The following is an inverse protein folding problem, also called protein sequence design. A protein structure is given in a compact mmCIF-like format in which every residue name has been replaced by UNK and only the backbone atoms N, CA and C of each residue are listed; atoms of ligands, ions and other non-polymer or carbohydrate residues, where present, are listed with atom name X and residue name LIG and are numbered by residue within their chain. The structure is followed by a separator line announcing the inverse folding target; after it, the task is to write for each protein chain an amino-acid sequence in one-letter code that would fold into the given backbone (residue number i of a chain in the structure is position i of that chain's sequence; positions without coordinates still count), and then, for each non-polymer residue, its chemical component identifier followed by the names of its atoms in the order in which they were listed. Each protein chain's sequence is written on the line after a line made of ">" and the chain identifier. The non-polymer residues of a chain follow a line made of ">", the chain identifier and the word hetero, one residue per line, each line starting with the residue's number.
data_IF_298955052458
#
_entry.id   IF_298955052458
#
_cell.length_a   1.000
_cell.length_b   1.000
_cell.length_c   1.000
_cell.angle_alpha   90.00
_cell.angle_beta   90.00
_cell.angle_gamma   90.00
#
_symmetry.space_group_name_H-M   'P 1'
#
loop_
_entity.id
_entity.type
_entity.pdbx_description
1 polymer ?
#
# COMPACT_ATOMS: atom_id res chain seq x y z
N UNK A 1 7.21 20.20 -15.98
CA UNK A 1 6.35 21.26 -15.93
C UNK A 1 5.53 20.55 -14.28
N UNK A 2 4.56 21.38 -13.63
CA UNK A 2 3.72 21.02 -12.70
C UNK A 2 2.87 20.35 -12.73
N UNK A 3 2.71 19.68 -14.01
CA UNK A 3 1.33 18.83 -14.19
C UNK A 3 2.29 16.79 -13.96
N UNK A 4 3.69 17.33 -14.34
CA UNK A 4 4.73 16.10 -14.33
C UNK A 4 4.95 15.81 -12.85
N UNK A 5 5.18 17.03 -12.18
CA UNK A 5 5.86 16.86 -10.65
C UNK A 5 4.44 16.45 -9.87
N UNK A 6 3.39 16.82 -10.19
CA UNK A 6 2.27 16.88 -9.32
C UNK A 6 1.16 15.04 -10.01
N UNK A 7 1.71 14.32 -10.94
CA UNK A 7 1.60 13.19 -11.20
C UNK A 7 2.49 11.89 -10.39
N UNK A 8 4.12 12.44 -10.37
CA UNK A 8 5.20 11.68 -10.12
C UNK A 8 4.71 11.61 -8.36
N UNK A 9 3.98 12.87 -7.46
CA UNK A 9 4.29 12.70 -6.12
C UNK A 9 3.04 11.96 -5.90
N UNK A 10 1.65 12.09 -6.27
CA UNK A 10 0.55 11.45 -6.25
C UNK A 10 1.03 9.99 -6.31
N UNK A 11 1.84 9.14 -7.82
CA UNK A 11 2.28 7.95 -8.00
C UNK A 11 3.30 7.73 -6.80
N UNK A 12 3.71 8.19 -6.34
CA UNK A 12 4.93 8.20 -5.21
C UNK A 12 3.96 7.93 -3.80
N UNK A 13 3.72 8.66 -3.51
CA UNK A 13 2.32 8.90 -2.38
C UNK A 13 1.31 7.34 -1.87
N UNK A 14 0.76 7.02 -3.83
CA UNK A 14 0.03 5.94 -3.78
C UNK A 14 1.24 4.53 -3.62
N UNK A 15 1.97 4.46 -3.88
CA UNK A 15 3.21 3.26 -3.99
C UNK A 15 3.74 3.11 -2.48
N UNK A 16 3.88 4.45 -2.19
CA UNK A 16 4.11 4.73 -0.19
C UNK A 16 3.04 3.90 0.74
N UNK A 17 1.88 4.48 0.23
CA UNK A 17 0.92 4.12 1.24
C UNK A 17 0.33 2.70 0.45
N UNK A 18 0.06 2.15 -0.60
CA UNK A 18 -0.39 1.17 -0.59
C UNK A 18 0.18 -0.25 -0.26
N UNK A 19 2.17 -0.16 -0.99
CA UNK A 19 3.01 -0.86 -0.46
C UNK A 19 3.34 -0.84 1.23
N UNK A 20 3.24 0.19 2.34
CA UNK A 20 2.99 0.06 3.58
C UNK A 20 1.73 -0.87 3.99
N UNK A 21 0.91 -0.32 3.30
CA UNK A 21 -0.68 -0.98 3.74
C UNK A 21 -0.40 -2.41 3.89
N UNK A 22 0.23 -3.07 1.85
CA UNK A 22 0.37 -4.35 2.17
C UNK A 22 1.37 -5.12 3.22
N UNK A 23 2.42 -4.42 3.08
CA UNK A 23 3.42 -4.78 4.21
C UNK A 23 2.90 -5.26 5.80
N UNK A 24 2.04 -4.59 6.51
CA UNK A 24 1.43 -4.46 7.55
C UNK A 24 0.04 -5.46 7.48
N UNK A 25 -0.71 -5.61 6.32
CA UNK A 25 -1.25 -6.63 6.04
C UNK A 25 -1.14 -8.24 6.22
N UNK A 26 0.44 -8.13 5.43
CA UNK A 26 1.60 -9.81 5.14
C UNK A 26 1.93 -9.95 6.45
N UNK A 27 2.42 -9.01 7.55
CA UNK A 27 3.32 -9.52 8.69
C UNK A 27 1.82 -9.78 9.39
N UNK A 28 0.54 -9.08 9.91
CA UNK A 28 -0.45 -9.19 10.76
C UNK A 28 -0.73 -10.97 10.41
N UNK A 29 -1.12 -11.11 8.80
CA UNK A 29 -1.40 -12.35 8.74
C UNK A 29 -1.05 -12.97 8.48
N UNK A 30 0.35 -13.68 8.79
CA UNK A 30 1.49 -14.41 9.35
C UNK A 30 1.49 -14.26 10.47
N UNK A 31 1.46 -13.78 11.63
CA UNK A 31 1.79 -13.72 12.57
C UNK A 31 0.33 -14.50 13.03
N UNK A 32 -1.28 -14.13 12.68
CA UNK A 32 -2.36 -14.74 12.92
C UNK A 32 -2.35 -16.06 12.27
N UNK A 33 -2.53 -16.32 11.14
CA UNK A 33 -2.34 -17.76 10.80
C UNK A 33 -1.03 -18.81 11.78
N UNK A 34 -0.13 -18.44 11.93
CA UNK A 34 0.87 -18.77 12.79
C UNK A 34 0.70 -19.33 13.74
N UNK A 35 -0.37 -18.13 14.70
CA UNK A 35 -0.73 -18.68 15.95
C UNK A 35 -1.87 -19.05 15.71
N UNK A 36 -2.88 -19.35 15.52
CA UNK A 36 -4.24 -19.94 14.61
C UNK A 36 -3.31 -21.53 14.50
N UNK A 37 -2.41 -21.67 13.69
CA UNK A 37 -1.62 -23.59 13.42
C UNK A 37 -1.09 -23.60 14.52
N UNK A 38 -0.31 -22.87 15.35
CA UNK A 38 0.15 -23.40 16.42
C UNK A 38 -0.96 -24.25 17.76
N UNK A 39 -1.84 -23.36 17.45
CA UNK A 39 -3.34 -23.20 18.61
C UNK A 39 -3.55 -25.03 18.08
N UNK A 40 -4.09 -25.05 16.82
CA UNK A 40 -4.08 -26.38 16.24
C UNK A 40 -3.51 -27.60 16.48
N UNK A 41 -1.92 -27.32 16.13
CA UNK A 41 -1.06 -28.67 16.68
C UNK A 41 -0.65 -28.85 18.08
N UNK A 42 -0.91 -27.73 18.78
CA UNK A 42 -0.89 -28.07 19.93
C UNK A 42 -2.28 -28.84 20.52
N UNK A 43 -3.21 -28.40 20.29
CA UNK A 43 -4.69 -29.09 20.77
C UNK A 43 -4.68 -30.31 20.13
N UNK A 44 -3.99 -30.23 18.68
CA UNK A 44 -4.40 -32.28 18.32
C UNK A 44 -3.58 -33.03 19.08
N UNK A 45 -2.02 -32.61 19.24
CA UNK A 45 -0.92 -33.42 20.04
C UNK A 45 -1.87 -33.79 21.07
N UNK A 46 -2.43 -32.86 21.80
CA UNK A 46 -3.24 -32.94 23.57
C UNK A 46 -4.37 -33.52 23.14
N UNK A 47 -5.17 -33.40 22.21
CA UNK A 47 -5.88 -34.55 21.95
C UNK A 47 -6.00 -35.86 21.66
N UNK A 48 -4.96 -36.34 21.26
CA UNK A 48 -4.18 -37.77 20.80
C UNK A 48 -3.76 -37.79 21.72
N UNK A 49 -2.72 -37.70 22.17
CA UNK A 49 -2.39 -37.55 23.84
C UNK A 49 -2.78 -38.10 25.08
N UNK A 50 -3.88 -37.20 25.55
CA UNK A 50 -5.10 -37.49 26.32
C UNK A 50 -5.65 -38.86 26.07
N UNK A 51 -5.77 -39.06 24.88
CA UNK A 51 -6.85 -40.36 24.26
C UNK A 51 -6.15 -41.42 24.76
N UNK A 52 -5.01 -41.40 24.61
CA UNK A 52 -3.71 -42.56 24.35
C UNK A 52 -2.94 -42.59 25.65
N UNK A 53 -2.93 -41.56 26.63
CA UNK A 53 -2.98 -41.76 27.80
C UNK A 53 -4.13 -42.16 28.66
N UNK A 54 -5.65 -42.37 27.99
CA UNK A 54 -6.50 -43.36 29.01
C UNK A 54 -6.79 -44.38 28.52
N UNK A 55 -6.37 -44.74 27.11
CA UNK A 55 -6.24 -46.32 26.79
C UNK A 55 -4.94 -47.15 27.76
N UNK A 56 -3.89 -46.21 27.74
CA UNK A 56 -2.53 -46.73 28.52
C UNK A 56 -2.81 -47.28 30.07
N UNK A 57 -3.94 -46.28 30.74
CA UNK A 57 -4.73 -46.65 31.80
C UNK A 57 -5.57 -48.02 32.04
N UNK A 58 -6.37 -48.31 31.14
CA UNK A 58 -7.31 -49.43 30.17
C UNK A 58 -6.68 -50.45 29.98
N UNK A 59 -5.50 -50.86 28.69
CA UNK A 59 -4.93 -51.44 28.27
C UNK A 59 -3.64 -51.67 28.13
N UNK A 60 -3.14 -50.84 29.21
CA UNK A 60 -1.40 -51.06 29.87
C UNK A 60 -0.81 -50.75 28.43
N UNK A 61 0.68 -51.44 28.15
CA UNK A 61 1.54 -51.37 27.33
C UNK A 61 0.49 -51.95 25.64
N UNK A 62 -0.03 -52.65 25.37
CA UNK A 62 -0.80 -52.68 24.35
C UNK A 62 -0.97 -51.41 23.70
N UNK A 63 -1.63 -50.06 24.01
CA UNK A 63 -2.14 -49.08 24.02
C UNK A 63 -0.88 -48.71 23.00
N UNK A 64 0.23 -48.96 23.23
CA UNK A 64 1.65 -48.20 22.73
C UNK A 64 2.82 -48.98 22.00
N UNK A 65 1.36 -50.12 21.58
CA UNK A 65 1.75 -51.24 20.05
C UNK A 65 1.67 -50.09 18.82
N UNK A 66 3.31 -50.73 17.93
CA UNK A 66 2.78 -50.22 16.84
C UNK A 66 1.50 -50.23 15.75
N UNK A 67 0.83 -51.45 16.30
CA UNK A 67 -0.12 -51.48 15.35
C UNK A 67 -1.17 -50.93 15.75
N UNK A 68 -1.33 -50.94 16.97
CA UNK A 68 -2.58 -49.73 17.87
C UNK A 68 -2.31 -48.43 17.43
N UNK A 69 -1.03 -48.17 17.50
CA UNK A 69 -0.87 -46.75 17.16
C UNK A 69 -1.32 -46.43 15.89
N UNK A 70 -0.61 -47.13 14.37
CA UNK A 70 -1.12 -47.05 13.01
C UNK A 70 -2.57 -46.74 13.15
N UNK A 71 -3.55 -47.74 13.91
CA UNK A 71 -4.67 -47.93 13.76
C UNK A 71 -5.44 -46.44 13.95
N UNK A 72 -4.57 -45.23 15.17
CA UNK A 72 -5.20 -44.61 15.28
C UNK A 72 -4.57 -43.33 14.88
N UNK A 73 -3.66 -43.19 14.40
CA UNK A 73 -2.97 -42.29 13.75
C UNK A 73 -2.74 -42.18 12.67
N UNK A 74 -2.75 -42.83 11.66
CA UNK A 74 -2.71 -43.44 10.30
C UNK A 74 -3.33 -41.86 9.74
N UNK A 75 -2.72 -41.36 8.87
CA UNK A 75 -3.53 -39.85 8.25
C UNK A 75 -3.59 -38.55 8.97
N UNK A 76 -3.93 -38.67 10.43
CA UNK A 76 -3.85 -37.79 11.06
C UNK A 76 -2.94 -36.58 10.88
N UNK A 77 -3.51 -35.21 10.55
CA UNK A 77 -2.88 -34.17 10.08
C UNK A 77 -3.35 -32.85 10.20
N UNK A 78 -2.62 -32.14 10.45
CA UNK A 78 -3.27 -30.52 10.45
C UNK A 78 -4.12 -30.35 9.19
N UNK A 79 -5.39 -29.48 8.73
CA UNK A 79 -5.95 -29.59 8.08
C UNK A 79 -5.63 -27.81 7.22
N UNK A 80 -5.04 -28.38 5.98
CA UNK A 80 -5.12 -27.57 4.91
C UNK A 80 -3.12 -27.22 5.16
N UNK A 81 -2.42 -28.01 5.77
CA UNK A 81 -0.95 -28.23 5.77
C UNK A 81 -0.42 -29.24 5.56
N UNK A 82 0.20 -29.77 3.85
CA UNK A 82 0.02 -31.28 3.68
C UNK A 82 1.15 -31.91 4.25
N UNK A 83 2.01 -31.10 4.71
CA UNK A 83 3.80 -31.22 5.43
C UNK A 83 3.04 -31.93 6.92
N UNK A 84 2.11 -31.79 7.34
CA UNK A 84 1.92 -31.78 8.84
C UNK A 84 1.69 -33.50 8.89
N UNK A 85 1.95 -33.95 10.12
CA UNK A 85 1.71 -35.45 10.18
C UNK A 85 2.09 -35.45 11.76
N UNK A 86 1.67 -36.42 12.59
CA UNK A 86 1.71 -37.38 13.82
C UNK A 86 2.71 -38.06 14.40
N UNK A 87 3.42 -38.36 15.44
CA UNK A 87 4.14 -39.33 15.44
C UNK A 87 4.08 -39.95 17.02
N UNK A 88 5.05 -40.80 17.36
CA UNK A 88 4.79 -40.64 19.39
C UNK A 88 6.13 -41.52 19.41
N UNK A 89 6.55 -40.91 20.40
CA UNK A 89 8.14 -41.34 21.16
C UNK A 89 7.99 -41.72 22.24
N UNK A 90 8.59 -43.06 22.98
CA UNK A 90 8.46 -43.24 24.06
C UNK A 90 9.32 -42.26 24.83
N UNK A 91 9.51 -42.37 25.88
CA UNK A 91 9.97 -41.21 27.24
C UNK A 91 11.28 -41.10 27.08
N UNK A 92 11.88 -42.81 26.52
CA UNK A 92 13.69 -42.88 26.83
C UNK A 92 13.87 -42.06 25.35
N UNK A 93 13.42 -41.81 24.28
CA UNK A 93 13.17 -41.10 22.83
C UNK A 93 13.23 -42.36 22.11
N UNK A 94 12.61 -43.09 22.05
CA UNK A 94 12.74 -44.21 20.93
C UNK A 94 11.49 -43.67 20.31
N UNK A 95 11.67 -44.14 19.23
CA UNK A 95 10.34 -44.00 17.89
C UNK A 95 9.39 -45.05 18.07
N UNK A 96 7.91 -44.81 18.16
CA UNK A 96 6.65 -45.71 18.78
C UNK A 96 6.09 -45.96 17.44
N UNK A 97 6.05 -44.62 17.23
CA UNK A 97 4.72 -44.93 15.55
C UNK A 97 5.53 -43.35 14.83
N UNK A 98 6.01 -43.94 13.79
CA UNK A 98 6.00 -42.78 12.67
C UNK A 98 5.65 -42.96 11.50
N UNK A 99 4.74 -41.85 10.63
CA UNK A 99 4.11 -42.58 8.86
C UNK A 99 5.32 -42.83 8.35
N UNK A 100 6.58 -42.98 8.36
CA UNK A 100 7.70 -43.21 7.36
C UNK A 100 7.93 -44.30 8.40
N UNK A 101 7.45 -46.03 8.34
CA UNK A 101 7.67 -47.33 9.04
C UNK A 101 9.44 -47.57 9.45
N UNK A 102 10.25 -46.91 8.50
CA UNK A 102 11.89 -47.26 9.09
C UNK A 102 12.27 -46.15 9.81
N UNK A 103 11.87 -45.78 10.44
CA UNK A 103 11.74 -44.46 11.58
C UNK A 103 11.56 -45.45 12.82
N UNK A 104 10.56 -46.21 12.95
CA UNK A 104 10.17 -46.85 14.09
C UNK A 104 11.30 -47.56 14.12
N UNK A 105 10.95 -47.59 16.11
CA UNK A 105 12.39 -48.23 17.17
C UNK A 105 13.62 -47.62 17.22
N UNK A 106 13.50 -46.46 15.71
CA UNK A 106 14.91 -45.68 16.34
C UNK A 106 15.15 -44.24 17.12
N UNK A 107 15.95 -44.09 17.14
CA UNK A 107 15.63 -42.94 18.40
C UNK A 107 15.44 -41.54 17.36
N UNK A 108 14.85 -40.52 18.02
CA UNK A 108 14.24 -39.58 17.64
C UNK A 108 15.38 -38.33 17.17
N UNK A 109 15.48 -38.03 15.91
CA UNK A 109 16.28 -36.93 15.38
C UNK A 109 16.43 -36.04 15.64
N UNK A 110 15.35 -35.20 15.71
CA UNK A 110 15.18 -33.59 15.92
C UNK A 110 15.21 -33.16 17.13
N UNK A 111 16.05 -31.75 17.94
CA UNK A 111 15.86 -30.99 18.62
C UNK A 111 14.78 -30.72 19.61
N UNK A 112 13.91 -30.85 19.04
CA UNK A 112 12.82 -30.73 20.20
C UNK A 112 12.63 -31.17 20.76
N UNK A 113 12.25 -32.74 20.29
CA UNK A 113 11.90 -33.62 20.65
C UNK A 113 13.11 -34.59 21.66
N UNK A 114 13.96 -34.11 20.93
CA UNK A 114 15.68 -34.76 22.33
C UNK A 114 15.75 -33.69 23.57
N UNK A 115 15.63 -32.67 23.17
CA UNK A 115 15.52 -31.02 24.33
C UNK A 115 14.28 -32.09 25.42
N UNK A 116 13.21 -31.96 24.91
CA UNK A 116 12.00 -32.74 25.87
C UNK A 116 12.68 -34.08 26.34
N UNK A 117 13.27 -35.17 25.58
CA UNK A 117 13.58 -36.01 26.38
C UNK A 117 14.92 -36.12 27.44
N UNK A 118 15.35 -35.27 27.15
CA UNK A 118 16.37 -34.85 28.10
C UNK A 118 16.03 -34.26 29.13
N UNK A 119 15.07 -33.47 29.26
CA UNK A 119 14.13 -33.07 30.21
C UNK A 119 13.64 -33.90 31.38
N UNK A 120 12.83 -35.12 30.82
CA UNK A 120 12.33 -36.45 31.34
C UNK A 120 13.32 -36.97 31.56
N UNK A 121 14.49 -37.38 31.35
CA UNK A 121 15.54 -37.71 32.07
C UNK A 121 16.20 -37.48 33.40
N UNK A 122 16.14 -36.09 33.63
CA UNK A 122 16.10 -35.51 34.55
C UNK A 122 14.99 -35.14 35.72
N UNK A 123 14.00 -35.83 35.00
CA UNK A 123 12.75 -35.76 35.99
C UNK A 123 12.41 -33.97 36.13
N UNK A 124 12.32 -33.37 35.15
CA UNK A 124 11.81 -32.49 35.07
C UNK A 124 10.50 -32.37 33.58
N UNK A 125 9.42 -31.55 34.34
CA UNK A 125 8.33 -31.23 33.77
C UNK A 125 8.47 -30.44 32.48
N UNK A 126 7.91 -31.80 31.50
CA UNK A 126 7.88 -31.20 29.91
C UNK A 126 6.25 -30.49 29.76
N UNK A 127 6.23 -29.25 29.50
CA UNK A 127 5.33 -28.05 29.00
C UNK A 127 4.70 -28.53 28.01
N UNK A 128 3.00 -29.10 27.59
CA UNK A 128 2.61 -29.07 26.92
C UNK A 128 2.86 -27.60 25.46
N UNK A 129 3.53 -27.54 24.60
CA UNK A 129 4.30 -26.41 23.60
C UNK A 129 4.28 -26.18 22.27
N UNK A 130 4.12 -25.57 21.75
CA UNK A 130 4.60 -25.67 20.33
C UNK A 130 5.83 -24.84 19.69
N UNK A 131 6.56 -25.41 19.30
CA UNK A 131 8.05 -24.87 19.52
C UNK A 131 8.36 -24.69 17.95
N UNK A 132 9.13 -23.95 17.86
CA UNK A 132 10.05 -23.76 15.98
C UNK A 132 11.47 -24.45 16.78
N UNK A 133 11.72 -25.01 15.80
CA UNK A 133 13.03 -25.79 15.53
C UNK A 133 13.36 -26.37 13.99
N UNK A 134 15.05 -26.29 13.87
CA UNK A 134 14.83 -26.41 12.71
C UNK A 134 15.52 -28.27 12.45
N UNK A 135 14.96 -29.01 10.91
CA UNK A 135 15.64 -30.13 11.02
C UNK A 135 16.10 -30.34 9.23
N UNK A 136 17.14 -30.34 9.20
CA UNK A 136 17.86 -30.92 7.80
C UNK A 136 17.72 -29.73 7.38
N UNK A 137 18.28 -28.34 7.67
CA UNK A 137 18.32 -27.22 6.58
C UNK A 137 16.39 -26.70 6.29
N UNK A 138 15.46 -27.02 7.17
CA UNK A 138 14.42 -26.99 7.24
C UNK A 138 13.32 -26.24 8.07
N UNK A 139 13.40 -25.43 8.42
CA UNK A 139 12.35 -24.90 9.34
C UNK A 139 11.14 -25.48 9.74
N UNK A 140 10.76 -26.12 10.83
CA UNK A 140 9.33 -26.51 11.32
C UNK A 140 8.77 -26.37 12.48
N UNK A 141 7.74 -26.60 12.84
CA UNK A 141 6.91 -26.22 14.18
C UNK A 141 6.54 -27.77 14.76
N UNK A 142 6.99 -28.19 15.80
CA UNK A 142 6.59 -29.14 16.60
C UNK A 142 5.69 -28.63 17.96
N UNK A 143 4.07 -29.37 17.47
CA UNK A 143 3.07 -29.36 18.96
C UNK A 143 3.21 -30.67 20.05
N UNK A 144 4.06 -30.25 21.39
CA UNK A 144 4.60 -31.59 22.13
C UNK A 144 3.35 -31.62 23.13
N UNK A 145 2.95 -32.52 23.03
CA UNK A 145 2.55 -33.16 24.14
C UNK A 145 3.32 -34.27 25.32
N UNK A 146 3.41 -34.46 26.27
CA UNK A 146 3.84 -35.58 27.38
C UNK A 146 2.97 -35.84 28.28
N UNK A 147 2.81 -37.35 28.67
CA UNK A 147 1.66 -37.46 29.67
C UNK A 147 2.18 -37.31 31.42
N UNK A 148 1.22 -37.38 32.42
CA UNK A 148 1.96 -36.87 33.31
C UNK A 148 2.74 -38.13 34.03
N UNK A 149 2.72 -39.05 33.30
CA UNK A 149 4.14 -40.37 33.73
C UNK A 149 4.60 -40.40 32.61
N UNK A 150 5.32 -39.43 32.29
CA UNK A 150 6.54 -39.41 31.19
C UNK A 150 6.87 -40.89 29.97
N UNK A 151 5.63 -41.98 29.99
CA UNK A 151 5.91 -42.88 28.91
C UNK A 151 5.69 -42.47 27.85
N UNK A 152 5.55 -41.10 27.48
CA UNK A 152 5.40 -40.91 25.51
C UNK A 152 5.18 -39.90 25.67
N UNK A 153 5.95 -39.24 24.52
CA UNK A 153 5.89 -37.91 23.86
C UNK A 153 4.87 -38.22 22.32
N UNK A 154 3.58 -37.44 22.95
CA UNK A 154 3.09 -37.47 21.00
C UNK A 154 3.23 -35.92 20.38
N UNK A 155 3.64 -36.00 18.98
CA UNK A 155 4.29 -34.94 18.62
C UNK A 155 3.21 -34.66 17.49
N UNK A 156 2.93 -33.48 16.76
CA UNK A 156 2.08 -33.11 15.73
C UNK A 156 3.52 -32.38 15.22
N UNK A 157 4.03 -32.34 14.36
CA UNK A 157 4.92 -31.57 13.32
C UNK A 157 4.73 -31.20 12.17
N UNK A 158 4.77 -29.46 11.61
CA UNK A 158 4.71 -29.32 10.27
C UNK A 158 5.63 -28.40 9.69
N UNK A 159 5.80 -28.14 8.21
CA UNK A 159 6.82 -27.46 7.89
C UNK A 159 6.44 -25.91 8.22
N UNK A 160 7.37 -25.10 7.90
CA UNK A 160 7.13 -23.71 8.42
C UNK A 160 6.88 -23.53 7.18
N UNK A 161 7.40 -23.48 5.98
CA UNK A 161 7.20 -22.93 4.84
C UNK A 161 5.65 -23.34 4.05
N UNK A 162 4.96 -24.74 4.67
CA UNK A 162 3.96 -25.16 4.05
C UNK A 162 2.81 -24.28 5.03
N UNK A 163 2.78 -24.31 6.54
CA UNK A 163 2.19 -23.13 6.92
C UNK A 163 2.11 -22.14 6.86
N UNK A 164 2.60 -21.78 6.18
CA UNK A 164 2.58 -20.16 5.39
C UNK A 164 2.09 -20.16 3.86
N UNK A 165 2.31 -21.25 3.25
CA UNK A 165 2.25 -21.38 1.90
C UNK A 165 0.83 -20.47 1.40
N UNK A 166 -0.07 -20.49 1.94
CA UNK A 166 -1.64 -19.65 1.61
C UNK A 166 -1.17 -18.14 1.45
N UNK A 167 -0.28 -17.93 2.38
CA UNK A 167 0.12 -16.38 2.42
C UNK A 167 0.65 -16.55 0.83
N UNK A 168 1.71 -16.97 0.89
CA UNK A 168 2.44 -16.97 -0.43
C UNK A 168 1.78 -17.13 -1.68
N UNK A 169 0.67 -17.60 -2.14
CA UNK A 169 -0.71 -17.52 -2.95
C UNK A 169 -1.28 -16.42 -2.93
N UNK A 170 -1.39 -15.44 -1.73
CA UNK A 170 -2.32 -13.97 -1.87
C UNK A 170 -1.19 -12.92 -1.94
N UNK A 171 0.66 -13.33 -1.66
CA UNK A 171 1.43 -12.17 -2.06
C UNK A 171 1.46 -11.88 -3.51
N UNK A 172 1.10 -12.79 -4.20
CA UNK A 172 1.34 -12.86 -5.97
C UNK A 172 0.01 -11.62 -6.58
N UNK A 173 -1.18 -11.95 -5.65
CA UNK A 173 -2.48 -11.52 -6.06
C UNK A 173 -1.98 -9.86 -5.24
N UNK A 174 -1.60 -9.92 -4.52
CA UNK A 174 -1.43 -8.20 -4.02
C UNK A 174 -0.55 -7.39 -4.85
N UNK A 175 1.15 -7.84 -5.76
CA UNK A 175 1.33 -7.59 -6.75
C UNK A 175 0.18 -7.05 -7.92
N UNK A 176 -0.76 -7.52 -8.10
CA UNK A 176 -1.47 -7.23 -9.08
C UNK A 176 -2.18 -6.31 -8.68
N UNK A 177 -3.00 -6.23 -7.33
CA UNK A 177 -3.93 -4.94 -6.77
C UNK A 177 -3.50 -3.76 -6.52
N UNK A 178 -1.90 -3.94 -6.49
CA UNK A 178 -1.04 -2.93 -6.42
C UNK A 178 -1.00 -1.71 -7.83
N UNK A 179 -0.63 -2.52 -8.78
CA UNK A 179 -0.78 -2.42 -10.16
C UNK A 179 -1.85 -1.87 -10.86
N UNK A 180 -3.01 -2.23 -9.99
CA UNK A 180 -3.96 -1.59 -10.93
C UNK A 180 -4.13 -0.43 -10.01
N UNK A 181 -4.29 -0.32 -9.19
CA UNK A 181 -3.93 1.01 -7.98
C UNK A 181 -3.33 1.87 -8.21
N UNK A 182 -2.02 1.75 -8.98
CA UNK A 182 -1.16 2.68 -9.82
C UNK A 182 -1.78 3.29 -11.41
N UNK A 183 -2.38 2.36 -12.00
CA UNK A 183 -3.13 2.28 -12.63
C UNK A 183 -4.31 3.30 -12.66
N UNK A 184 -5.08 3.13 -11.81
CA UNK A 184 -6.28 4.20 -11.64
C UNK A 184 -5.64 5.54 -11.09
N UNK A 185 -4.77 5.41 -9.99
CA UNK A 185 -4.13 6.90 -9.83
C UNK A 185 -3.56 7.65 -10.60
N UNK A 186 -2.92 6.99 -11.47
CA UNK A 186 -2.50 7.72 -12.83
C UNK A 186 -3.11 8.27 -13.82
N UNK A 187 -4.52 7.75 -14.18
CA UNK A 187 -5.59 7.98 -14.76
C UNK A 187 -6.12 8.91 -13.90
N UNK A 188 -6.44 8.97 -13.01
CA UNK A 188 -7.20 10.05 -12.25
C UNK A 188 -6.17 11.74 -12.03
N UNK A 189 -4.98 11.53 -11.80
CA UNK A 189 -4.13 12.20 -11.65
C UNK A 189 -3.88 12.52 -12.98
N UNK A 190 -4.12 12.26 -14.05
CA UNK A 190 -4.11 12.69 -15.49
C UNK A 190 -5.26 13.13 -15.68
N UNK A 191 -6.33 12.71 -15.61
CA UNK A 191 -7.78 13.15 -15.50
C UNK A 191 -7.70 14.67 -14.91
N UNK A 192 -7.10 15.01 -14.02
CA UNK A 192 -6.96 16.30 -12.61
C UNK A 192 -6.31 17.29 -13.48
N UNK A 193 -5.29 16.48 -13.83
CA UNK A 193 -4.09 17.35 -14.79
C UNK A 193 -4.86 17.93 -16.21
N UNK A 194 -5.48 17.71 -16.50
CA UNK A 194 -6.51 18.06 -17.86
C UNK A 194 -7.37 19.20 -17.19
N UNK A 195 -8.21 18.33 -16.90
CA UNK A 195 -9.65 19.25 -16.17
C UNK A 195 -9.07 20.75 -15.08
N UNK A 196 -8.39 20.53 -14.45
CA UNK A 196 -7.94 21.25 -13.90
C UNK A 196 -6.42 22.44 -13.84
N UNK A 197 -5.14 21.31 -14.04
CA UNK A 197 -4.47 22.31 -14.15
C UNK A 197 -3.91 23.21 -15.10
N UNK A 198 -4.21 22.47 -16.50
CA UNK A 198 -3.85 22.84 -17.93
C UNK A 198 -4.78 24.78 -18.05
N UNK A 199 -6.28 24.50 -17.38
CA UNK A 199 -6.85 25.52 -17.35
C UNK A 199 -6.41 26.91 -16.97
N UNK A 200 -5.79 26.20 -15.28
CA UNK A 200 -5.19 27.44 -14.55
C UNK A 200 -3.91 27.77 -15.25
N UNK A 201 -3.41 27.65 -15.75
CA UNK A 201 -1.74 27.67 -16.28
C UNK A 201 -2.55 28.88 -17.57
N UNK A 202 -3.57 27.99 -18.86
CA UNK A 202 -4.07 28.82 -19.31
C UNK A 202 -4.45 30.34 -19.13
N UNK A 203 -5.12 30.54 -17.49
CA UNK A 203 -5.52 31.77 -17.01
C UNK A 203 -4.72 32.42 -16.58
N UNK A 204 -3.26 31.95 -16.03
CA UNK A 204 -2.09 32.47 -15.64
C UNK A 204 -1.25 33.07 -16.90
N UNK A 205 -1.09 32.72 -18.27
CA UNK A 205 -0.88 32.77 -18.99
C UNK A 205 -1.28 34.11 -19.67
N UNK A 206 -2.67 34.34 -20.02
CA UNK A 206 -3.60 35.49 -20.30
C UNK A 206 -3.75 36.62 -18.96
N UNK A 207 -3.20 36.35 -17.85
CA UNK A 207 -3.34 37.20 -17.17
C UNK A 207 -1.60 38.19 -17.14
N UNK A 208 -0.63 37.24 -18.01
CA UNK A 208 0.66 38.24 -18.01
C UNK A 208 0.64 38.45 -19.15
N UNK A 209 -0.25 38.01 -20.26
CA UNK A 209 -0.58 38.85 -21.49
C UNK A 209 -1.32 40.33 -21.49
N UNK A 210 -2.62 40.31 -20.27
CA UNK A 210 -2.79 41.03 -19.92
C UNK A 210 -2.43 42.23 -19.42
N UNK A 211 -1.19 41.67 -18.47
CA UNK A 211 -0.16 42.71 -17.67
C UNK A 211 0.75 43.20 -18.66
N UNK A 212 1.57 42.75 -19.64
CA UNK A 212 1.85 43.15 -20.89
C UNK A 212 1.33 44.33 -21.78
N UNK A 213 -0.06 44.86 -21.94
CA UNK A 213 -0.73 45.05 -22.46
C UNK A 213 -1.16 44.50 -23.84
N UNK A 214 -0.93 43.23 -24.02
CA UNK A 214 -1.69 42.68 -24.89
C UNK A 214 -2.85 42.03 -24.41
N UNK A 215 -3.78 43.08 -25.18
CA UNK A 215 -5.50 43.28 -25.12
C UNK A 215 -5.75 42.52 -26.30
N UNK A 216 -5.33 41.91 -27.20
CA UNK A 216 -6.19 40.77 -28.33
C UNK A 216 -6.52 39.64 -27.71
N UNK A 217 -7.96 39.30 -28.16
CA UNK A 217 -8.76 37.98 -27.64
C UNK A 217 -8.54 37.22 -28.66
N UNK A 218 -8.68 36.24 -27.64
CA UNK A 218 -7.94 34.39 -28.33
C UNK A 218 -8.72 33.32 -28.15
N UNK A 219 -8.81 32.50 -28.68
CA UNK A 219 -9.50 31.32 -28.32
C UNK A 219 -9.88 30.63 -27.22
N UNK A 220 -8.52 30.96 -26.36
CA UNK A 220 -8.19 30.39 -24.80
C UNK A 220 -9.53 30.94 -23.99
N UNK A 221 -9.38 32.43 -23.67
CA UNK A 221 -10.00 33.36 -23.76
C UNK A 221 -11.52 32.86 -23.74
N UNK A 222 -11.88 32.91 -24.96
CA UNK A 222 -13.32 32.41 -24.93
C UNK A 222 -13.67 31.00 -24.90
N UNK A 223 -12.82 30.35 -24.68
CA UNK A 223 -13.59 28.74 -23.77
C UNK A 223 -12.56 28.80 -22.42
N UNK A 224 -12.10 29.42 -22.07
CA UNK A 224 -12.12 29.52 -20.60
C UNK A 224 -13.64 30.50 -20.03
N UNK A 225 -13.87 31.44 -20.18
CA UNK A 225 -15.22 32.04 -19.86
C UNK A 225 -16.49 31.20 -20.37
N UNK A 226 -16.52 29.98 -21.34
CA UNK A 226 -17.47 29.09 -21.04
C UNK A 226 -17.61 27.99 -20.48
N UNK A 227 -16.49 27.95 -19.35
CA UNK A 227 -16.44 27.28 -18.22
C UNK A 227 -17.60 27.71 -16.94
N UNK A 228 -17.95 26.65 -16.67
CA UNK A 228 -19.48 26.76 -15.13
C UNK A 228 -18.54 26.70 -14.07
N UNK A 229 -17.77 26.10 -14.16
CA UNK A 229 -16.82 26.31 -12.98
C UNK A 229 -16.13 27.89 -11.89
N UNK A 230 -15.37 27.27 -11.08
CA UNK A 230 -14.27 28.66 -11.07
C UNK A 230 -13.58 29.04 -12.20
N UNK A 231 -12.81 28.55 -12.22
CA UNK A 231 -11.99 28.49 -13.58
C UNK A 231 -12.72 29.68 -14.74
N UNK A 232 -13.65 29.31 -14.53
CA UNK A 232 -14.43 29.93 -16.02
C UNK A 232 -14.89 31.10 -15.07
N UNK A 233 -15.34 32.00 -13.98
CA UNK A 233 -15.62 32.46 -13.38
C UNK A 233 -14.38 33.45 -13.29
N UNK A 234 -12.98 33.00 -13.21
CA UNK A 234 -11.94 33.90 -13.56
C UNK A 234 -11.37 34.18 -15.30
N UNK A 235 -11.68 33.51 -15.90
CA UNK A 235 -11.70 33.33 -17.36
C UNK A 235 -12.35 35.00 -17.82
N UNK A 236 -13.84 34.74 -17.16
CA UNK A 236 -14.80 35.81 -17.53
C UNK A 236 -14.48 37.24 -16.92
N UNK A 237 -13.57 37.10 -15.58
CA UNK A 237 -13.51 38.30 -15.37
C UNK A 237 -11.99 38.86 -15.75
N UNK A 238 -11.17 38.11 -16.18
CA UNK A 238 -10.28 38.32 -17.29
C UNK A 238 -10.45 39.15 -18.50
N UNK A 239 -11.94 38.73 -18.92
CA UNK A 239 -12.37 38.87 -20.17
C UNK A 239 -12.60 40.35 -19.92
N UNK A 240 -13.61 40.29 -19.08
CA UNK A 240 -14.07 41.82 -18.64
C UNK A 240 -12.84 42.96 -18.29
N UNK A 241 -11.84 42.63 -17.33
CA UNK A 241 -10.79 43.46 -17.28
C UNK A 241 -10.27 43.36 -18.28
N UNK A 242 -10.08 42.89 -19.88
CA UNK A 242 -9.04 43.23 -21.18
C UNK A 242 -10.40 44.36 -21.73
N UNK A 243 -11.74 43.81 -21.71
CA UNK A 243 -12.74 44.97 -22.54
C UNK A 243 -12.36 46.49 -21.26
N UNK A 244 -12.47 46.64 -20.69
CA UNK A 244 -12.43 47.75 -19.66
C UNK A 244 -10.91 48.26 -19.90
N UNK A 245 -9.80 47.77 -19.75
CA UNK A 245 -8.68 48.48 -20.42
C UNK A 245 -8.52 48.53 -21.59
N UNK A 246 -9.42 48.31 -22.57
CA UNK A 246 -9.53 48.51 -23.94
C UNK A 246 -10.29 49.83 -23.96
N UNK A 247 -11.30 50.08 -22.91
CA UNK A 247 -11.87 51.12 -23.64
C UNK A 247 -11.77 52.03 -23.14
N UNK A 248 -10.45 51.90 -21.80
CA UNK A 248 -9.44 53.24 -21.03
C UNK A 248 -8.64 53.56 -22.43
N UNK A 249 -8.07 52.75 -22.88
CA UNK A 249 -6.93 52.91 -23.99
C UNK A 249 -7.64 53.86 -25.25
N UNK A 250 -8.85 53.08 -25.73
CA UNK A 250 -9.35 53.98 -26.62
C UNK A 250 -9.98 55.19 -26.28
N UNK A 251 -10.09 55.61 -24.93
CA UNK A 251 -10.55 57.15 -24.38
C UNK A 251 -9.59 57.97 -24.40
N UNK A 252 -8.40 57.12 -23.90
CA UNK A 252 -6.99 57.80 -24.21
C UNK A 252 -6.56 58.37 -25.08
N UNK A 253 -7.09 57.39 -26.12
CA UNK A 253 -6.49 57.71 -27.56
C UNK A 253 -7.31 59.24 -28.04
N UNK A 254 -8.69 59.27 -28.14
CA UNK A 254 -9.36 60.15 -28.46
C UNK A 254 -9.25 61.19 -27.62
N UNK A 255 -8.98 61.11 -26.20
CA UNK A 255 -8.86 62.46 -25.38
C UNK A 255 -7.13 63.28 -25.94
N UNK A 256 -6.13 62.18 -26.28
CA UNK A 256 -5.11 63.19 -26.89
C UNK A 256 -5.54 63.17 -28.10
N UNK A 257 -5.84 62.84 -28.81
CA UNK A 257 -5.76 63.98 -30.31
C UNK A 257 -6.94 65.24 -30.20
N UNK A 258 -7.80 64.99 -29.17
CA UNK A 258 -8.82 66.15 -28.82
C UNK A 258 -7.77 67.42 -28.51
N UNK A 259 -6.65 66.99 -27.44
CA UNK A 259 -5.64 67.67 -27.23
C UNK A 259 -4.67 68.16 -28.48
N UNK A 260 -4.26 67.16 -29.24
CA UNK A 260 -3.34 67.52 -30.60
C UNK A 260 -4.28 68.53 -31.36
N UNK A 261 -5.29 68.36 -31.12
CA UNK A 261 -6.07 69.76 -32.37
C UNK A 261 -6.31 70.57 -31.66
N UNK A 262 -6.39 70.69 -29.98
CA UNK A 262 -6.53 71.94 -29.61
C UNK A 262 -4.98 72.66 -29.30
N UNK A 263 -4.34 72.32 -29.36
CA UNK A 263 -2.97 72.40 -29.26
C UNK A 263 -2.89 73.11 -30.77
N UNK A 264 -2.48 72.51 -31.97
CA UNK A 264 -2.78 73.11 -33.26
C UNK A 264 -3.81 74.34 -33.56
N UNK A 265 -5.03 74.14 -32.96
CA UNK A 265 -5.45 75.80 -33.61
C UNK A 265 -5.08 76.77 -32.34
N UNK A 266 -4.32 76.26 -31.26
CA UNK A 266 -3.22 77.14 -30.02
C UNK A 266 -2.55 78.14 -30.99
N UNK A 267 -1.81 77.66 -31.59
CA UNK A 267 -0.89 77.51 -32.43
C UNK A 267 -0.65 78.58 -33.46
N UNK A 268 -2.19 78.23 -34.34
CA UNK A 268 -2.22 78.71 -35.64
C UNK A 268 -2.99 80.29 -34.59
N UNK A 269 -3.94 80.53 -33.91
CA UNK A 269 -4.41 81.28 -32.87
C UNK A 269 -3.13 82.63 -33.00
N UNK A 270 -1.40 81.85 -32.16
CA UNK A 270 -0.58 82.47 -31.43
C UNK A 270 0.12 83.05 -33.08
N UNK A 271 0.10 82.33 -34.18
CA UNK A 271 0.81 82.59 -35.38
C UNK A 271 -0.21 83.87 -35.80
N UNK A 272 -1.35 84.24 -35.88
CA UNK A 272 -2.46 84.87 -36.42
C UNK A 272 -1.46 86.25 -35.17
N UNK A 273 -1.95 86.19 -34.04
CA UNK A 273 -1.80 86.95 -33.26
C UNK A 273 -0.23 87.58 -33.60
N UNK A 274 0.45 87.08 -33.49
CA UNK A 274 1.90 87.35 -33.91
C UNK A 274 1.89 88.17 -35.48
N UNK A 275 1.18 87.71 -36.18
CA UNK A 275 0.85 88.59 -37.21
C UNK A 275 0.10 89.88 -37.24
N UNK A 276 -0.65 90.02 -37.00
CA UNK A 276 -1.59 91.25 -36.21
C UNK A 276 -0.51 92.15 -35.44
N UNK A 277 0.08 91.71 -34.42
CA UNK A 277 1.03 92.07 -33.68
C UNK A 277 1.85 93.31 -34.83
N UNK A 278 2.75 92.66 -35.37
CA UNK A 278 3.79 92.74 -36.26
C UNK A 278 3.68 93.97 -37.67
N UNK A 279 1.65 93.63 -38.16
CA UNK A 279 0.67 94.79 -38.25
C UNK A 279 0.63 95.95 -38.00
N UNK A 280 0.43 95.82 -36.45
CA UNK A 280 0.25 97.14 -35.69
C UNK A 280 1.36 97.56 -35.27
N UNK A 281 2.73 97.35 -34.97
CA UNK A 281 3.83 97.81 -35.18
C UNK A 281 4.43 98.50 -36.10
N UNK A 282 4.25 97.64 -37.64
CA UNK A 282 4.29 98.66 -38.49
C UNK A 282 3.30 99.81 -39.42
N UNK A 283 2.54 100.21 -38.44
CA UNK A 283 1.08 101.25 -38.53
C UNK A 283 1.20 102.37 -37.59
N UNK A 284 2.18 102.30 -36.35
CA UNK A 284 2.98 103.36 -35.58
C UNK A 284 3.85 103.62 -35.75
#
# INVERSE_FOLDING_TARGET
>A
SVRLKMLLAMAFFAFVTGGFACALFISSTKEEIGSVTRGYMRDLSRAYGVMLDNELDTDGDDALSGEHLASILAGVQVEGVESSYIYVVSGDGTMLYHPTAEKIGKPVENKAVNDAVAKIAKGEKVENEVVKYEFKGADKYAGIYVNDTQDFIMVVTADYDDVFSSIRKVEGKIGIIVLLELLIVVTIGSAFAHIIVKPMNEVSELTVKVGDMDLTKNEIQTRLANRRDEIGRMGRSLDYLTQSLKGVVENIKEKSAQVMDAANVLDSDATETSTTMEQVEQAV
#
